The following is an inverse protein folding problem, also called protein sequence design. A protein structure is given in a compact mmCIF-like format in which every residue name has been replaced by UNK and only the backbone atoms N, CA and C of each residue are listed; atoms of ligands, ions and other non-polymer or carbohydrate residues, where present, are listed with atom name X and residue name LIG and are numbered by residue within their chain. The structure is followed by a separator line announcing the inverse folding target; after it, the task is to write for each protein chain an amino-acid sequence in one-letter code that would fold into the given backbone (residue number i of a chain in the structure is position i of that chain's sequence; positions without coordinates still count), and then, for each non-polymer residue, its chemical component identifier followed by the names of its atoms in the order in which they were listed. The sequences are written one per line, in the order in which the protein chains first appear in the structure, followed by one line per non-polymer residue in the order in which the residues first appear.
data_IF_668491433075
#
_entry.id   IF_668491433075
#
_cell.length_a   1.000
_cell.length_b   1.000
_cell.length_c   1.000
_cell.angle_alpha   90.00
_cell.angle_beta   90.00
_cell.angle_gamma   90.00
#
_symmetry.space_group_name_H-M   'P 1'
#
loop_
_entity.id
_entity.type
_entity.pdbx_description
1 polymer ?
#
# COMPACT_ATOMS: atom_id res chain seq x y z
N UNK A 1 21.03 -8.06 -7.16
CA UNK A 1 19.46 -7.68 -6.62
C UNK A 1 18.99 -5.94 -6.90
N UNK A 2 19.79 -5.66 -5.38
CA UNK A 2 19.16 -4.13 -5.14
C UNK A 2 19.84 -3.63 -6.68
N UNK A 3 21.17 -3.36 -7.13
CA UNK A 3 21.74 -2.79 -8.20
C UNK A 3 21.11 -2.83 -9.26
N UNK A 4 20.33 -3.96 -9.83
CA UNK A 4 19.42 -4.39 -10.62
C UNK A 4 17.71 -3.64 -10.67
N UNK A 5 17.81 -3.91 -9.38
CA UNK A 5 16.32 -2.88 -8.96
C UNK A 5 16.53 -1.75 -9.32
N UNK A 6 17.79 -0.92 -8.48
CA UNK A 6 17.71 0.23 -8.54
C UNK A 6 17.89 0.83 -10.00
N UNK A 7 18.67 0.43 -11.34
CA UNK A 7 18.98 0.55 -12.48
C UNK A 7 17.37 0.61 -13.08
N UNK A 8 16.32 -0.56 -12.63
CA UNK A 8 15.48 -0.86 -13.31
C UNK A 8 14.42 0.54 -12.42
N UNK A 9 14.44 0.57 -12.11
CA UNK A 9 13.51 2.05 -10.73
C UNK A 9 13.97 3.55 -11.80
N UNK A 10 15.09 3.44 -12.00
CA UNK A 10 15.51 4.63 -12.65
C UNK A 10 14.75 4.58 -14.25
N UNK A 11 15.08 4.00 -15.05
CA UNK A 11 14.01 3.41 -16.30
C UNK A 11 13.16 3.88 -15.77
N UNK A 12 12.52 2.82 -14.90
CA UNK A 12 10.92 3.66 -15.04
C UNK A 12 10.62 4.70 -14.03
N UNK A 13 10.85 5.08 -13.38
CA UNK A 13 10.94 6.93 -12.91
C UNK A 13 11.24 7.97 -14.50
N UNK A 14 12.72 7.55 -14.88
CA UNK A 14 12.65 8.57 -16.25
C UNK A 14 11.45 8.57 -17.06
N UNK A 15 11.15 7.01 -17.27
CA UNK A 15 9.80 6.74 -18.44
C UNK A 15 8.49 7.60 -17.69
N UNK A 16 7.92 7.63 -16.52
CA UNK A 16 7.28 8.18 -15.76
C UNK A 16 7.40 9.74 -16.22
N UNK A 17 8.17 10.13 -15.73
CA UNK A 17 8.62 11.73 -15.58
C UNK A 17 8.17 12.04 -17.09
N UNK A 18 9.05 11.06 -17.95
CA UNK A 18 9.03 11.78 -20.03
C UNK A 18 7.27 11.74 -20.20
N UNK A 19 6.88 10.83 -19.99
CA UNK A 19 5.32 10.67 -20.15
C UNK A 19 4.90 11.77 -19.65
N UNK A 20 4.91 12.41 -18.18
CA UNK A 20 4.12 13.70 -17.97
C UNK A 20 3.91 15.08 -18.66
N UNK A 21 5.62 14.62 -18.92
CA UNK A 21 6.19 15.79 -19.60
C UNK A 21 5.63 16.25 -21.09
N UNK A 22 5.64 14.89 -21.28
CA UNK A 22 5.24 15.21 -22.54
C UNK A 22 3.75 15.45 -22.81
N UNK A 23 3.01 14.81 -22.12
CA UNK A 23 1.80 15.12 -21.82
C UNK A 23 1.71 16.61 -21.53
N UNK A 24 1.92 17.42 -20.89
CA UNK A 24 2.03 18.65 -19.79
C UNK A 24 2.21 19.46 -21.69
N UNK A 25 3.55 19.26 -22.08
CA UNK A 25 4.03 19.90 -23.00
C UNK A 25 3.15 20.06 -24.31
N UNK A 26 2.49 19.05 -24.68
CA UNK A 26 1.76 18.61 -25.95
C UNK A 26 0.21 19.13 -25.72
N UNK A 27 -0.34 19.77 -24.27
CA UNK A 27 -1.42 20.20 -23.79
C UNK A 27 -2.65 19.05 -23.71
N UNK A 28 -1.67 17.91 -23.46
CA UNK A 28 -2.93 16.57 -22.99
C UNK A 28 -3.66 16.79 -21.92
N UNK A 29 -3.19 17.36 -21.03
CA UNK A 29 -4.23 17.84 -19.51
C UNK A 29 -5.42 18.46 -20.16
N UNK A 30 -5.33 19.79 -20.84
CA UNK A 30 -6.02 20.81 -21.21
C UNK A 30 -7.46 20.46 -22.31
N UNK A 31 -6.70 18.86 -23.21
CA UNK A 31 -6.93 18.10 -24.49
C UNK A 31 -7.92 17.44 -23.81
N UNK A 32 -7.43 17.01 -22.74
CA UNK A 32 -8.27 15.50 -22.01
C UNK A 32 -9.46 16.08 -20.99
N UNK A 33 -8.99 17.41 -20.64
CA UNK A 33 -10.39 18.09 -19.66
C UNK A 33 -11.41 18.43 -20.79
N UNK A 34 -10.98 19.29 -22.07
CA UNK A 34 -11.94 19.85 -22.91
C UNK A 34 -13.09 18.64 -23.29
N UNK A 35 -12.48 17.33 -23.45
CA UNK A 35 -13.15 15.91 -24.09
C UNK A 35 -14.06 15.63 -22.48
N UNK A 36 -13.71 15.39 -21.49
CA UNK A 36 -14.53 15.32 -20.62
C UNK A 36 -15.69 15.99 -20.08
N UNK A 37 -15.12 17.34 -20.09
CA UNK A 37 -16.61 18.69 -19.74
C UNK A 37 -17.46 18.27 -20.89
N UNK A 38 -16.78 18.27 -22.14
CA UNK A 38 -17.53 17.76 -23.27
C UNK A 38 -19.19 17.05 -23.29
N UNK A 39 -18.71 16.21 -22.22
CA UNK A 39 -19.85 14.82 -22.13
C UNK A 39 -20.85 15.12 -21.16
N UNK A 40 -20.90 16.54 -20.65
CA UNK A 40 -21.97 17.65 -19.69
C UNK A 40 -22.25 16.94 -18.73
N UNK A 41 -21.70 15.63 -17.92
CA UNK A 41 -22.19 15.48 -16.24
C UNK A 41 -22.51 16.14 -15.35
N UNK A 42 -21.85 17.51 -15.24
CA UNK A 42 -21.61 17.96 -14.42
C UNK A 42 -20.19 18.06 -13.77
N UNK A 43 -19.77 19.04 -12.68
CA UNK A 43 -18.21 18.90 -12.15
C UNK A 43 -17.59 17.88 -11.51
N UNK A 44 -18.31 17.08 -10.71
CA UNK A 44 -17.91 16.40 -9.96
C UNK A 44 -17.61 14.18 -10.85
N UNK A 45 -18.82 14.71 -11.64
CA UNK A 45 -18.49 13.34 -12.80
C UNK A 45 -17.84 13.44 -13.62
N UNK A 46 -17.18 14.62 -14.22
CA UNK A 46 -16.19 15.04 -15.08
C UNK A 46 -14.85 14.84 -14.52
N UNK A 47 -14.62 15.79 -13.15
CA UNK A 47 -13.47 15.51 -12.28
C UNK A 47 -13.35 13.86 -12.06
N UNK A 48 -14.40 13.23 -11.48
CA UNK A 48 -13.88 11.87 -11.71
C UNK A 48 -13.69 11.15 -13.11
N UNK A 49 -14.05 11.12 -14.21
CA UNK A 49 -13.89 11.18 -15.05
C UNK A 49 -12.61 11.12 -15.64
N UNK A 50 -12.02 12.68 -15.45
CA UNK A 50 -10.74 12.78 -15.93
C UNK A 50 -9.82 12.34 -15.07
N UNK A 51 -9.75 12.11 -13.97
CA UNK A 51 -9.15 11.27 -13.15
C UNK A 51 -8.68 10.04 -13.11
N UNK A 52 -9.73 9.37 -13.15
CA UNK A 52 -9.76 7.99 -13.36
C UNK A 52 -9.12 7.25 -15.28
N UNK A 53 -9.26 8.48 -15.93
CA UNK A 53 -8.71 8.26 -17.42
C UNK A 53 -7.37 8.52 -17.40
N UNK A 54 -6.87 9.42 -16.53
CA UNK A 54 -5.17 9.72 -15.99
C UNK A 54 -4.78 8.41 -15.44
N UNK A 55 -5.43 7.78 -14.29
CA UNK A 55 -5.01 7.06 -13.21
C UNK A 55 -5.00 5.86 -14.62
N UNK A 56 -6.10 5.39 -14.97
CA UNK A 56 -6.22 3.88 -15.85
C UNK A 56 -4.70 4.05 -16.95
N UNK A 57 -4.71 5.64 -17.35
CA UNK A 57 -3.95 5.13 -19.00
C UNK A 57 -2.48 5.12 -18.19
N UNK A 58 -2.04 6.12 -17.23
CA UNK A 58 -0.56 5.93 -16.12
C UNK A 58 -0.49 4.39 -16.06
N UNK A 59 -1.39 3.51 -15.26
CA UNK A 59 -1.23 2.34 -15.26
C UNK A 59 -1.24 1.54 -16.49
N UNK A 60 -2.21 1.41 -17.75
CA UNK A 60 -1.57 1.14 -18.99
C UNK A 60 -0.18 1.33 -19.46
N UNK A 61 0.51 2.32 -19.44
CA UNK A 61 1.40 2.64 -19.84
C UNK A 61 2.78 1.66 -18.52
N UNK A 62 2.39 2.14 -17.52
CA UNK A 62 3.54 1.11 -16.79
C UNK A 62 3.78 -0.37 -16.73
N UNK A 63 2.24 -0.71 -17.08
CA UNK A 63 1.75 -2.00 -16.50
C UNK A 63 3.03 -3.43 -17.69
N UNK A 64 3.62 -2.96 -18.52
CA UNK A 64 4.90 -4.13 -19.08
C UNK A 64 6.20 -3.46 -17.80
N UNK A 65 5.90 -2.72 -17.05
CA UNK A 65 7.16 -2.54 -16.52
C UNK A 65 7.00 -3.79 -15.11
N UNK A 66 5.52 -3.38 -14.92
CA UNK A 66 5.54 -4.29 -13.67
C UNK A 66 5.58 -6.22 -13.80
N UNK A 67 5.16 -6.50 -15.31
CA UNK A 67 5.56 -7.65 -15.89
C UNK A 67 6.83 -7.83 -16.10
N UNK A 68 7.63 -6.68 -16.46
CA UNK A 68 9.18 -7.28 -16.36
C UNK A 68 9.66 -7.43 -15.41
N UNK A 69 9.17 -6.93 -14.38
CA UNK A 69 9.77 -6.28 -13.00
C UNK A 69 9.01 -7.63 -12.47
N UNK A 70 8.68 -8.52 -12.22
CA UNK A 70 7.84 -9.59 -11.47
C UNK A 70 8.50 -10.91 -12.19
N UNK A 71 8.47 -10.85 -13.86
CA UNK A 71 8.43 -11.96 -14.36
C UNK A 71 10.06 -12.05 -14.93
N UNK A 72 10.77 -11.67 -15.00
CA UNK A 72 12.50 -11.12 -15.52
C UNK A 72 12.95 -11.31 -14.58
N UNK A 73 12.91 -9.78 -13.63
CA UNK A 73 14.02 -9.24 -12.54
C UNK A 73 13.40 -10.26 -11.10
N UNK A 74 12.52 -10.72 -10.59
CA UNK A 74 12.09 -11.05 -9.90
C UNK A 74 12.63 -12.76 -9.79
N UNK A 75 11.93 -12.90 -11.11
CA UNK A 75 12.43 -14.62 -11.43
C UNK A 75 13.96 -15.02 -11.69
N UNK A 76 14.71 -14.08 -12.13
CA UNK A 76 16.27 -14.20 -12.52
C UNK A 76 16.97 -14.49 -10.99
N UNK A 77 16.34 -14.09 -9.75
CA UNK A 77 16.97 -13.96 -8.62
C UNK A 77 16.21 -14.97 -7.55
N UNK A 78 15.95 -15.29 -8.52
CA UNK A 78 14.67 -17.28 -7.56
C UNK A 78 13.80 -16.25 -6.24
N UNK A 79 13.17 -14.65 -7.08
CA UNK A 79 12.03 -14.69 -5.75
C UNK A 79 11.07 -14.54 -5.72
N UNK A 80 11.04 -14.87 -7.06
CA UNK A 80 9.66 -14.83 -8.02
C UNK A 80 8.76 -16.16 -7.56
N UNK A 81 7.37 -16.55 -7.39
CA UNK A 81 6.53 -17.54 -7.23
C UNK A 81 5.28 -17.48 -7.50
N UNK A 82 4.93 -15.67 -8.10
CA UNK A 82 3.80 -15.43 -8.37
C UNK A 82 3.89 -16.02 -10.34
N UNK A 83 2.58 -16.94 -10.22
CA UNK A 83 1.88 -17.75 -11.67
C UNK A 83 1.24 -16.22 -12.33
N UNK A 84 1.34 -16.37 -13.55
CA UNK A 84 0.34 -15.40 -14.47
C UNK A 84 -1.15 -14.62 -13.91
N UNK A 85 -1.43 -16.31 -13.47
CA UNK A 85 -3.40 -16.26 -13.03
C UNK A 85 -2.99 -15.27 -11.49
N UNK A 86 -1.96 -15.73 -10.56
CA UNK A 86 -1.77 -14.71 -9.87
C UNK A 86 -2.11 -13.52 -9.84
N UNK A 87 -0.95 -13.17 -10.76
CA UNK A 87 -1.00 -11.66 -11.31
C UNK A 87 -1.86 -10.70 -11.76
N UNK A 88 -2.47 -11.34 -12.71
CA UNK A 88 -3.94 -10.79 -13.23
C UNK A 88 -5.00 -10.81 -12.23
N UNK A 89 -5.16 -11.81 -11.40
CA UNK A 89 -5.97 -11.99 -10.35
C UNK A 89 -6.07 -11.21 -9.18
N UNK A 90 -4.84 -11.19 -8.57
CA UNK A 90 -4.11 -9.50 -8.23
C UNK A 90 -4.44 -8.13 -8.79
N UNK A 91 -3.93 -8.10 -9.93
CA UNK A 91 -4.36 -6.76 -10.58
C UNK A 91 -5.56 -6.53 -10.44
N UNK A 92 -6.82 -7.60 -11.20
CA UNK A 92 -7.93 -7.24 -10.82
C UNK A 92 -8.84 -6.53 -9.69
N UNK A 93 -8.15 -7.28 -8.30
CA UNK A 93 -8.68 -7.05 -6.71
C UNK A 93 -7.89 -5.35 -6.58
N UNK A 94 -6.79 -5.74 -6.93
CA UNK A 94 -6.60 -4.22 -6.81
C UNK A 94 -7.39 -2.92 -7.82
N UNK A 95 -7.51 -3.11 -8.73
CA UNK A 95 -8.42 -2.53 -9.65
C UNK A 95 -9.22 -2.35 -8.84
N UNK A 96 -10.39 -3.18 -8.74
CA UNK A 96 -11.71 -3.10 -7.84
C UNK A 96 -11.46 -2.27 -6.40
N UNK A 97 -10.85 -2.98 -5.39
CA UNK A 97 -10.57 -2.00 -4.28
C UNK A 97 -9.79 -0.70 -4.51
N UNK A 98 -9.31 -0.23 -5.52
CA UNK A 98 -9.15 1.24 -5.84
C UNK A 98 -10.53 1.94 -6.32
N UNK A 99 -11.36 1.80 -7.03
CA UNK A 99 -12.86 1.85 -7.46
C UNK A 99 -13.34 2.17 -5.89
N UNK A 100 -13.64 0.89 -5.03
CA UNK A 100 -14.19 1.13 -4.41
C UNK A 100 -14.00 1.62 -2.74
N UNK A 101 -12.65 1.35 -2.65
CA UNK A 101 -11.94 2.72 -1.45
C UNK A 101 -11.69 4.03 -2.13
N UNK A 102 -10.93 4.06 -3.33
CA UNK A 102 -10.54 5.33 -3.69
C UNK A 102 -11.67 6.34 -4.55
N UNK A 103 -12.92 5.43 -5.25
CA UNK A 103 -13.30 6.42 -5.99
C UNK A 103 -14.49 7.34 -4.60
N UNK A 104 -14.87 6.84 -3.35
CA UNK A 104 -15.73 7.64 -2.51
C UNK A 104 -14.99 8.60 -2.07
N UNK A 105 -13.58 7.96 -1.98
CA UNK A 105 -12.80 8.97 -1.06
C UNK A 105 -12.15 10.60 -2.33
N UNK A 106 -12.37 10.52 -3.42
CA UNK A 106 -12.29 11.35 -4.57
C UNK A 106 -13.01 11.92 -5.03
N UNK A 107 -14.95 11.37 -4.86
CA UNK A 107 -15.63 11.83 -4.99
C UNK A 107 -15.98 13.12 -3.36
N UNK A 108 -15.05 12.91 -1.99
CA UNK A 108 -16.01 13.16 -1.37
C UNK A 108 -14.65 14.21 -1.22
N UNK A 109 -13.52 14.47 -1.77
CA UNK A 109 -12.41 15.44 -2.15
C UNK A 109 -13.22 16.43 -3.24
N UNK A 110 -13.75 16.41 -4.46
CA UNK A 110 -14.28 16.68 -5.22
C UNK A 110 -15.03 17.99 -4.52
N UNK A 111 -15.88 17.15 -3.72
CA UNK A 111 -17.62 17.86 -3.38
C UNK A 111 -16.91 18.74 -2.02
N UNK A 112 -15.95 18.48 -1.33
CA UNK A 112 -15.23 19.44 -0.54
C UNK A 112 -14.73 20.94 -1.37
N UNK A 113 -13.86 20.60 -2.19
CA UNK A 113 -13.35 21.27 -3.03
C UNK A 113 -14.37 22.31 -3.34
N UNK A 114 -15.30 21.61 -4.37
CA UNK A 114 -16.54 22.51 -4.68
C UNK A 114 -17.30 22.91 -4.10
N UNK A 115 -17.96 23.23 -2.60
CA UNK A 115 -18.90 23.39 -1.70
C UNK A 115 -18.40 24.06 -0.27
N UNK A 116 -17.03 23.62 -0.37
CA UNK A 116 -16.33 23.68 1.09
C UNK A 116 -15.60 25.31 1.41
N UNK A 117 -15.47 25.92 0.28
CA UNK A 117 -15.31 27.85 0.01
C UNK A 117 -13.63 27.72 0.46
N UNK A 118 -13.66 28.87 1.07
CA UNK A 118 -11.79 29.17 1.68
C UNK A 118 -11.39 27.95 2.93
N UNK A 119 -12.13 26.94 3.42
CA UNK A 119 -11.53 26.19 3.55
C UNK A 119 -11.67 25.06 3.46
N UNK A 120 -11.94 24.51 2.29
CA UNK A 120 -12.21 23.00 1.69
C UNK A 120 -10.99 22.65 1.80
N UNK A 121 -9.81 23.19 1.42
CA UNK A 121 -8.89 22.28 1.80
C UNK A 121 -8.47 21.81 3.45
N UNK A 122 -9.20 22.24 4.47
CA UNK A 122 -8.66 21.73 5.63
C UNK A 122 -9.76 20.92 5.73
N UNK A 123 -10.49 20.81 5.21
CA UNK A 123 -11.96 19.24 5.30
C UNK A 123 -11.13 18.71 4.59
N UNK A 124 -10.82 18.75 3.46
CA UNK A 124 -10.03 17.67 2.77
C UNK A 124 -8.97 17.18 3.63
N UNK A 125 -8.34 18.22 3.94
CA UNK A 125 -7.07 17.23 4.96
C UNK A 125 -7.60 16.58 6.04
N UNK A 126 -8.85 16.76 6.99
CA UNK A 126 -9.30 16.44 7.90
C UNK A 126 -9.79 14.75 7.23
N UNK A 127 -10.49 14.86 6.21
CA UNK A 127 -11.15 13.42 5.49
C UNK A 127 -9.74 12.53 5.38
N UNK A 128 -8.20 13.05 5.09
CA UNK A 128 -7.46 12.17 4.51
C UNK A 128 -7.07 11.55 5.64
N UNK A 129 -7.00 12.23 6.78
CA UNK A 129 -6.41 12.07 8.09
C UNK A 129 -7.29 10.59 8.53
N UNK A 130 -8.63 10.98 8.87
CA UNK A 130 -9.76 10.04 9.04
C UNK A 130 -9.52 8.96 8.04
N UNK A 131 -9.42 8.77 7.15
CA UNK A 131 -9.68 8.20 6.29
C UNK A 131 -8.45 6.98 6.40
N UNK A 132 -7.24 7.66 6.48
CA UNK A 132 -6.12 7.08 6.52
C UNK A 132 -6.07 6.53 7.72
N UNK A 133 -6.13 7.12 9.04
CA UNK A 133 -6.73 5.98 10.02
C UNK A 133 -7.52 4.93 10.46
N UNK A 134 -8.70 5.16 9.58
CA UNK A 134 -9.59 3.83 9.09
C UNK A 134 -9.02 3.10 8.70
N UNK A 135 -8.32 3.21 7.85
CA UNK A 135 -7.36 2.25 6.60
C UNK A 135 -6.05 1.41 7.25
N UNK A 136 -5.74 2.02 8.29
CA UNK A 136 -4.70 1.25 8.90
C UNK A 136 -5.44 0.18 10.06
N UNK A 137 -6.91 0.16 10.76
CA UNK A 137 -7.33 -1.08 10.88
C UNK A 137 -7.60 -1.59 10.09
N UNK A 138 -8.46 -0.90 9.04
CA UNK A 138 -9.33 -1.73 7.90
C UNK A 138 -8.01 -2.86 7.09
N UNK A 139 -7.09 -2.15 6.68
CA UNK A 139 -6.20 -2.79 5.60
C UNK A 139 -5.75 -4.46 5.95
N UNK A 140 -5.41 -4.19 7.40
CA UNK A 140 -4.46 -6.01 7.96
C UNK A 140 -6.02 -7.07 8.13
N UNK A 141 -7.09 -6.53 8.73
CA UNK A 141 -8.46 -7.13 8.69
C UNK A 141 -8.68 -7.47 7.69
N UNK A 142 -9.55 -6.85 6.69
CA UNK A 142 -9.91 -7.11 5.86
C UNK A 142 -9.47 -6.99 4.26
N UNK A 143 -8.32 -6.62 4.25
CA UNK A 143 -7.97 -5.77 2.67
C UNK A 143 -6.77 -7.25 2.41
N UNK A 144 -5.83 -7.32 3.23
CA UNK A 144 -5.07 -8.27 3.16
C UNK A 144 -5.22 -9.72 3.07
N UNK A 145 -6.43 -10.33 3.59
CA UNK A 145 -6.67 -11.42 3.87
C UNK A 145 -7.29 -11.93 1.64
N UNK A 146 -7.84 -10.84 1.33
CA UNK A 146 -7.95 -10.76 -0.11
C UNK A 146 -7.15 -11.49 -0.85
N UNK A 147 -5.59 -10.72 -0.71
CA UNK A 147 -4.78 -11.54 -1.05
C UNK A 147 -4.11 -13.21 -0.59
N UNK A 148 -3.65 -12.95 0.77
CA UNK A 148 -2.94 -13.89 1.16
C UNK A 148 -4.06 -14.84 2.31
N UNK A 149 -3.57 -15.71 2.73
CA UNK A 149 -4.26 -16.87 3.56
C UNK A 149 -3.33 -16.63 4.69
N UNK A 150 -4.04 -16.10 5.85
CA UNK A 150 -3.25 -16.18 7.46
C UNK A 150 -4.24 -17.05 8.04
N UNK A 151 -2.98 -18.21 8.23
CA UNK A 151 -3.54 -19.51 9.47
C UNK A 151 -3.17 -18.93 10.83
N UNK A 152 -3.78 -18.87 12.25
CA UNK A 152 -3.44 -19.10 13.56
C UNK A 152 -2.37 -20.06 13.44
N UNK A 153 -0.65 -19.44 13.86
CA UNK A 153 0.40 -20.19 14.57
C UNK A 153 -0.27 -20.77 15.73
N UNK A 154 -0.16 -22.67 15.40
CA UNK A 154 -0.47 -23.83 16.08
C UNK A 154 0.20 -23.84 17.38
N UNK A 155 0.17 -24.82 18.64
CA UNK A 155 0.78 -24.77 19.99
C UNK A 155 1.88 -25.42 19.34
N UNK A 156 3.36 -24.77 19.68
CA UNK A 156 4.55 -25.13 19.46
C UNK A 156 5.59 -24.46 20.07
N UNK A 157 6.85 -25.00 20.19
CA UNK A 157 8.30 -24.46 20.45
C UNK A 157 8.65 -23.04 20.30
N UNK A 158 8.29 -22.35 18.84
CA UNK A 158 8.08 -21.10 18.32
C UNK A 158 6.72 -20.48 18.73
N UNK A 159 5.83 -20.47 18.83
CA UNK A 159 4.82 -19.75 19.13
C UNK A 159 4.92 -19.48 20.59
N UNK A 160 5.45 -20.72 21.67
CA UNK A 160 6.00 -20.00 23.41
C UNK A 160 7.01 -19.52 22.92
N UNK A 161 8.24 -19.53 22.44
CA UNK A 161 9.38 -18.59 22.31
C UNK A 161 8.61 -17.54 22.31
N UNK A 162 8.20 -16.94 20.77
CA UNK A 162 7.55 -15.70 20.34
C UNK A 162 6.90 -14.77 21.35
N UNK A 163 5.97 -15.67 22.19
CA UNK A 163 5.15 -15.13 23.26
C UNK A 163 5.81 -14.74 24.82
N UNK A 164 6.61 -15.80 25.10
CA UNK A 164 7.92 -15.38 26.17
C UNK A 164 8.59 -14.08 25.91
N UNK A 165 8.94 -14.39 24.61
CA UNK A 165 10.25 -12.61 24.36
C UNK A 165 9.02 -11.61 24.45
N UNK A 166 7.86 -11.49 23.83
CA UNK A 166 6.84 -10.58 23.46
C UNK A 166 6.27 -10.14 25.40
N UNK A 167 5.97 -10.88 25.73
CA UNK A 167 5.80 -10.78 27.80
C UNK A 167 7.11 -9.98 28.18
N UNK A 168 7.97 -10.32 28.11
CA UNK A 168 9.39 -9.69 28.42
C UNK A 168 9.54 -8.38 28.23
N UNK A 169 9.29 -8.44 26.62
CA UNK A 169 9.33 -7.41 26.05
C UNK A 169 7.97 -5.77 26.55
N UNK A 170 7.44 -6.42 27.37
CA UNK A 170 5.94 -5.71 27.64
C UNK A 170 4.99 -5.48 26.59
N UNK A 171 5.16 -6.19 25.40
CA UNK A 171 4.12 -6.48 24.61
C UNK A 171 3.57 -7.66 24.24
N UNK A 172 1.74 -7.39 25.07
CA UNK A 172 0.72 -8.91 24.99
C UNK A 172 0.11 -9.21 23.34
N UNK A 173 0.89 -10.29 23.11
CA UNK A 173 0.24 -10.41 21.99
C UNK A 173 -0.56 -11.61 22.02
N UNK A 174 -1.75 -11.16 21.39
CA UNK A 174 -2.89 -12.77 21.42
C UNK A 174 -3.10 -13.58 20.31
N UNK A 175 -3.14 -12.71 19.01
CA UNK A 175 -2.89 -13.50 17.82
C UNK A 175 -2.01 -13.64 17.53
N UNK A 176 -1.29 -14.79 16.89
CA UNK A 176 0.24 -14.34 15.88
C UNK A 176 -0.50 -15.90 15.00
N UNK A 177 -0.33 -15.02 13.58
CA UNK A 177 -0.79 -15.48 11.98
C UNK A 177 0.37 -16.08 11.25
N UNK A 178 0.48 -17.25 11.18
CA UNK A 178 1.51 -17.42 9.10
C UNK A 178 0.68 -17.07 8.16
N UNK A 179 1.22 -16.12 7.23
CA UNK A 179 0.45 -15.51 6.15
C UNK A 179 1.47 -16.37 4.98
N UNK A 180 0.72 -16.88 3.93
CA UNK A 180 0.90 -17.73 2.73
C UNK A 180 2.11 -16.84 1.73
N UNK A 181 3.40 -16.23 2.05
CA UNK A 181 3.73 -15.67 1.29
C UNK A 181 4.83 -16.13 0.23
N UNK A 182 5.13 -18.02 0.56
CA UNK A 182 5.35 -18.50 -0.54
C UNK A 182 4.78 -18.56 -1.43
N UNK A 183 3.47 -18.54 -1.61
CA UNK A 183 2.57 -18.39 -2.66
C UNK A 183 2.84 -17.22 -4.08
N UNK A 184 3.73 -16.22 -3.69
CA UNK A 184 4.21 -15.10 -4.64
C UNK A 184 5.66 -14.86 -4.68
N UNK A 185 6.06 -14.83 -3.41
CA UNK A 185 7.69 -14.62 -3.54
C UNK A 185 8.51 -15.45 -2.63
N UNK A 186 9.54 -15.96 -2.79
CA UNK A 186 10.17 -16.44 -1.57
C UNK A 186 11.27 -15.73 -0.62
N UNK A 187 10.77 -14.45 -0.95
CA UNK A 187 11.32 -13.51 0.30
C UNK A 187 10.87 -13.48 1.25
N UNK A 188 11.52 -13.65 2.65
CA UNK A 188 11.08 -13.57 3.97
C UNK A 188 10.93 -12.50 4.71
N UNK A 189 9.43 -11.91 5.39
CA UNK A 189 9.01 -10.73 6.03
C UNK A 189 8.33 -11.88 7.11
N UNK A 190 8.20 -10.45 8.04
CA UNK A 190 7.55 -10.49 9.40
C UNK A 190 7.04 -8.97 9.27
N UNK A 191 5.24 -9.08 10.40
CA UNK A 191 5.08 -7.82 10.57
C UNK A 191 4.16 -7.41 11.64
N UNK A 192 4.25 -6.45 12.13
CA UNK A 192 3.15 -6.40 13.10
C UNK A 192 2.24 -5.27 13.28
N UNK A 193 1.09 -5.74 13.27
CA UNK A 193 -0.37 -4.89 13.17
C UNK A 193 -1.40 -4.70 14.04
N UNK A 194 -2.46 -3.61 14.33
CA UNK A 194 -3.43 -3.01 15.44
C UNK A 194 -2.58 -2.96 16.79
N UNK A 195 -3.67 -2.37 17.39
CA UNK A 195 -3.40 -1.51 18.40
C UNK A 195 -4.52 -1.74 19.49
N UNK A 196 -3.58 -1.73 20.83
CA UNK A 196 -4.18 -2.22 22.15
C UNK A 196 -4.06 -3.37 22.31
N UNK A 197 -5.55 -4.49 22.51
CA UNK A 197 -5.91 -5.29 22.37
C UNK A 197 -6.14 -6.26 21.23
N UNK A 198 -6.20 -5.72 19.65
CA UNK A 198 -5.97 -5.78 18.48
C UNK A 198 -4.73 -6.68 17.86
N UNK A 199 -3.25 -6.41 18.56
CA UNK A 199 -2.38 -6.87 18.57
C UNK A 199 -2.28 -8.07 17.11
N UNK A 200 -1.61 -8.21 16.54
CA UNK A 200 -1.53 -9.25 15.65
C UNK A 200 0.01 -9.08 15.37
N UNK A 201 0.80 -10.43 14.90
CA UNK A 201 2.60 -10.59 14.01
C UNK A 201 1.58 -11.78 13.16
N UNK A 202 2.36 -11.48 12.19
CA UNK A 202 2.09 -12.59 10.86
C UNK A 202 3.39 -12.61 10.63
N UNK A 203 3.71 -13.61 10.33
CA UNK A 203 5.09 -14.47 10.06
C UNK A 203 4.59 -14.71 8.33
N UNK A 204 5.45 -14.68 7.52
CA UNK A 204 5.11 -15.18 6.64
C UNK A 204 5.94 -16.78 6.54
N UNK A 205 5.45 -17.77 5.75
CA UNK A 205 5.89 -19.04 5.93
C UNK A 205 7.36 -19.71 5.46
N UNK A 206 7.51 -18.35 4.78
CA UNK A 206 8.90 -18.09 3.88
C UNK A 206 10.42 -17.57 5.23
N UNK A 207 9.77 -17.23 6.05
CA UNK A 207 10.76 -16.63 6.82
C UNK A 207 11.11 -17.92 7.83
N UNK A 208 9.49 -18.85 8.02
CA UNK A 208 9.62 -19.57 9.21
C UNK A 208 10.62 -20.72 8.76
N UNK A 209 10.67 -20.76 7.24
CA UNK A 209 11.40 -22.61 6.82
C UNK A 209 12.84 -21.88 6.35
N UNK A 210 13.28 -20.81 6.91
CA UNK A 210 14.78 -20.13 6.50
C UNK A 210 15.66 -20.47 7.76
N UNK A 211 15.03 -19.90 8.60
CA UNK A 211 15.28 -19.40 10.11
C UNK A 211 15.21 -20.44 11.17
N UNK A 212 16.28 -20.49 11.82
CA UNK A 212 16.37 -21.11 13.34
C UNK A 212 15.49 -20.36 14.16
N UNK A 213 14.60 -20.89 15.58
CA UNK A 213 14.20 -20.32 16.51
C UNK A 213 14.50 -19.21 17.05
N UNK A 214 15.83 -19.02 16.95
CA UNK A 214 16.78 -17.75 17.80
C UNK A 214 16.59 -16.75 17.27
N UNK A 215 16.86 -16.99 15.90
CA UNK A 215 16.66 -16.24 14.81
C UNK A 215 15.44 -15.10 14.25
N UNK A 216 14.70 -16.48 14.45
CA UNK A 216 12.92 -16.11 14.32
C UNK A 216 12.50 -15.00 15.63
N UNK A 217 13.31 -15.31 16.75
CA UNK A 217 12.76 -14.19 17.66
C UNK A 217 13.61 -13.27 17.83
N UNK A 218 15.16 -12.69 17.43
CA UNK A 218 16.06 -11.89 17.02
C UNK A 218 15.12 -11.00 15.90
N UNK A 219 14.41 -11.57 14.98
CA UNK A 219 13.74 -10.81 13.94
C UNK A 219 12.49 -9.94 15.03
N UNK A 220 11.56 -10.68 15.34
CA UNK A 220 10.65 -10.26 16.08
C UNK A 220 10.75 -9.09 17.21
N UNK A 221 12.03 -9.68 17.60
CA UNK A 221 12.67 -8.50 18.69
C UNK A 221 13.16 -7.29 17.97
N UNK A 222 13.56 -7.22 16.83
CA UNK A 222 13.88 -5.82 16.56
C UNK A 222 12.36 -5.52 16.00
N UNK A 223 11.09 -5.85 15.35
CA UNK A 223 10.51 -5.16 15.09
C UNK A 223 9.33 -4.95 16.30
N UNK A 224 9.49 -5.71 17.32
CA UNK A 224 8.81 -5.06 18.76
C UNK A 224 9.70 -3.92 19.19
N UNK A 225 11.11 -3.11 18.68
CA UNK A 225 12.07 -2.14 19.23
C UNK A 225 11.42 -1.20 18.17
N UNK A 226 10.74 -1.36 16.67
CA UNK A 226 10.34 -0.79 16.04
C UNK A 226 8.57 0.25 16.65
N UNK A 227 8.06 -1.00 17.55
CA UNK A 227 6.58 -0.72 18.37
C UNK A 227 7.09 0.13 19.44
N UNK A 228 7.79 -0.10 20.45
CA UNK A 228 8.56 0.63 21.06
C UNK A 228 8.80 1.95 21.39
N UNK A 229 9.33 2.25 19.91
CA UNK A 229 10.23 3.70 19.50
C UNK A 229 8.94 4.17 18.83
N UNK A 230 7.67 3.67 18.71
CA UNK A 230 6.63 4.49 18.04
C UNK A 230 6.62 4.76 16.78
N UNK A 231 7.66 4.14 16.07
CA UNK A 231 8.06 4.54 14.68
C UNK A 231 6.56 4.66 13.98
N UNK A 232 5.68 4.21 13.82
CA UNK A 232 4.38 4.14 13.11
C UNK A 232 3.64 5.56 13.96
N UNK A 233 3.57 6.11 14.83
CA UNK A 233 3.05 7.09 15.30
C UNK A 233 3.71 8.25 14.48
N UNK A 234 5.31 8.00 14.65
CA UNK A 234 6.18 9.32 14.19
C UNK A 234 5.63 9.36 12.89
N UNK A 235 5.62 8.53 11.89
CA UNK A 235 5.62 8.52 10.72
C UNK A 235 4.10 8.73 10.20
N UNK A 236 3.31 8.84 10.72
CA UNK A 236 1.55 9.34 10.88
C UNK A 236 1.37 10.33 11.18
N UNK A 237 2.38 11.31 12.22
CA UNK A 237 2.41 12.92 12.37
C UNK A 237 3.12 13.26 11.34
N UNK A 238 3.86 12.44 11.11
CA UNK A 238 4.76 14.11 10.01
C UNK A 238 4.10 13.38 8.00
N UNK A 239 3.43 11.70 8.06
CA UNK A 239 2.07 12.04 7.00
C UNK A 239 1.71 13.08 7.20
N UNK A 240 0.86 12.80 8.01
CA UNK A 240 -0.18 13.99 8.94
C UNK A 240 -0.12 15.77 8.20
N UNK A 241 1.16 16.09 9.16
CA UNK A 241 2.20 17.31 8.79
C UNK A 241 2.02 17.70 7.12
N UNK A 242 3.12 17.17 6.39
CA UNK A 242 3.46 16.83 4.82
C UNK A 242 2.05 16.44 4.14
N UNK A 243 1.29 15.64 4.08
CA UNK A 243 -0.29 16.51 3.58
C UNK A 243 -1.07 17.44 3.82
N UNK A 244 -0.95 18.14 4.92
CA UNK A 244 -1.33 19.53 5.70
C UNK A 244 -1.09 20.39 4.31
N UNK A 245 0.46 20.50 4.48
CA UNK A 245 1.32 21.12 3.94
C UNK A 245 0.63 21.58 2.09
N UNK A 246 0.65 20.46 2.09
CA UNK A 246 0.34 20.25 0.62
C UNK A 246 -1.57 20.76 0.27
N UNK A 247 -2.26 20.03 1.18
CA UNK A 247 -3.59 20.78 0.54
C UNK A 247 -3.84 22.55 1.07
N UNK A 248 -2.72 22.62 1.93
CA UNK A 248 -2.53 24.27 2.22
C UNK A 248 -1.97 24.67 0.78
N UNK A 249 -1.09 24.47 0.33
CA UNK A 249 -0.33 25.12 -0.91
C UNK A 249 -1.06 24.65 -2.09
N UNK A 250 -1.89 23.83 -2.28
CA UNK A 250 -2.54 24.27 -3.54
C UNK A 250 -4.61 24.49 -3.27
N UNK A 251 -4.46 25.68 -1.80
CA UNK A 251 -6.03 26.15 -1.47
C UNK A 251 -6.28 27.03 -2.45
#
# INVERSE_FOLDING_TARGET
YTRTRTRFGFVTGSFGLLVILLFWFTGGFNSLDQIVRSWGFGSIVNGLAYLGILLIGYELLTFPFGIYSTFVIEERFGFNRTTPLIFFTDLIKGLVLTVMLGGPVLTGLLLLFEYGGDFAWLFCWLGIIIYTIIMQFVAPVWLMPLFNKFTPMEPGELREAIQSYARSAGYAVKNIFVMDGSKRSTKANAFFTGFGRTRRIALFDTLIDKHNLAELVAILAHEIGHYKKKHLLQGMVLGVAHTGLIFYLFS
#
